data_IF_667868857907
#
_entry.id   IF_667868857907
#
_cell.length_a   1.000
_cell.length_b   1.000
_cell.length_c   1.000
_cell.angle_alpha   90.00
_cell.angle_beta   90.00
_cell.angle_gamma   90.00
#
_symmetry.space_group_name_H-M   'P 1'
#
loop_
_entity.id
_entity.type
_entity.pdbx_description
1 polymer ?
#
# COMPACT_ATOMS: atom_id res chain seq x y z
N UNK A 1 -13.06 2.66 17.59
CA UNK A 1 -11.82 3.13 17.84
C UNK A 1 -12.26 4.61 17.71
N UNK A 2 -11.27 5.79 18.41
CA UNK A 2 -11.26 7.66 17.79
C UNK A 2 -11.05 7.36 16.44
N UNK A 3 -11.21 8.61 16.09
CA UNK A 3 -10.73 9.17 14.61
C UNK A 3 -10.67 10.59 14.52
N UNK A 4 -9.56 11.35 13.88
CA UNK A 4 -9.33 12.70 13.87
C UNK A 4 -8.59 12.80 12.76
N UNK A 5 -8.42 13.87 11.98
CA UNK A 5 -7.96 14.62 11.37
C UNK A 5 -6.69 16.26 11.44
N UNK A 6 -5.92 16.28 11.12
CA UNK A 6 -4.58 17.20 11.02
C UNK A 6 -3.59 17.09 9.77
N UNK A 7 -3.20 18.17 9.60
CA UNK A 7 -2.54 18.36 8.45
C UNK A 7 -2.90 18.02 6.81
N UNK A 8 -4.39 17.46 6.86
CA UNK A 8 -4.47 17.09 6.08
C UNK A 8 -4.48 15.69 5.63
N UNK A 9 -4.03 14.50 6.96
CA UNK A 9 -4.43 13.01 7.34
C UNK A 9 -5.38 13.30 8.41
N UNK A 10 -6.03 12.50 7.67
CA UNK A 10 -6.97 11.24 8.97
C UNK A 10 -6.46 10.02 9.02
N UNK A 11 -7.31 9.88 10.25
CA UNK A 11 -6.57 8.74 10.79
C UNK A 11 -7.56 7.82 12.11
N UNK A 12 -7.22 6.78 12.40
CA UNK A 12 -7.91 5.85 13.13
C UNK A 12 -7.03 6.08 14.38
N UNK A 13 -7.51 5.76 15.96
CA UNK A 13 -6.88 6.35 16.97
C UNK A 13 -7.32 4.49 17.76
N UNK A 14 -6.47 3.67 18.65
CA UNK A 14 -6.91 2.55 19.34
C UNK A 14 -6.05 1.87 20.03
N UNK A 15 -5.92 1.53 21.26
CA UNK A 15 -5.38 0.93 22.35
C UNK A 15 -4.31 2.01 23.16
N UNK A 16 -3.64 1.18 23.81
CA UNK A 16 -2.66 2.11 24.45
C UNK A 16 -1.13 1.64 24.77
N UNK A 17 -0.26 2.28 24.91
CA UNK A 17 1.47 1.48 25.38
C UNK A 17 2.18 2.34 24.34
N UNK A 18 2.74 1.66 23.90
CA UNK A 18 4.27 2.26 22.62
C UNK A 18 3.37 2.33 21.63
N UNK A 19 3.72 3.56 20.74
CA UNK A 19 2.81 4.07 19.81
C UNK A 19 3.38 2.99 18.21
N UNK A 20 2.62 2.44 18.03
CA UNK A 20 2.51 2.23 16.38
C UNK A 20 1.43 2.80 15.67
N UNK A 21 2.57 3.49 14.16
CA UNK A 21 1.54 3.72 12.86
C UNK A 21 1.44 3.51 12.08
N UNK A 22 0.51 3.11 11.57
CA UNK A 22 0.31 1.75 10.31
C UNK A 22 -0.04 3.03 9.06
N UNK A 23 0.65 2.35 8.05
CA UNK A 23 0.74 2.96 6.70
C UNK A 23 0.16 1.99 5.64
N UNK A 24 -1.05 2.18 4.79
CA UNK A 24 -1.77 1.24 3.94
C UNK A 24 -0.96 1.27 2.62
N UNK A 25 -1.14 -0.09 1.27
CA UNK A 25 -1.07 0.87 0.21
C UNK A 25 -1.69 1.27 -0.44
N UNK A 26 -1.15 1.84 -1.87
CA UNK A 26 -1.92 2.56 -2.79
C UNK A 26 -2.94 1.61 -2.96
N UNK A 27 -4.20 2.26 -3.29
CA UNK A 27 -5.13 1.95 -3.77
C UNK A 27 -6.12 1.40 -2.72
N UNK A 28 -5.72 1.92 -1.57
CA UNK A 28 -6.65 0.79 -0.35
C UNK A 28 -6.68 2.00 0.53
N UNK A 29 -7.11 1.90 2.31
CA UNK A 29 -7.15 2.95 3.08
C UNK A 29 -6.86 2.46 4.28
N UNK A 30 -6.63 2.92 5.60
CA UNK A 30 -6.49 2.81 6.78
C UNK A 30 -7.28 1.29 6.78
N UNK A 31 -8.43 1.00 6.81
CA UNK A 31 -9.34 0.24 6.95
C UNK A 31 -8.55 -1.20 6.86
N UNK A 32 -8.00 -1.11 5.46
CA UNK A 32 -7.40 -2.53 5.32
C UNK A 32 -6.72 -3.21 6.34
N UNK A 33 -6.48 -2.47 7.39
CA UNK A 33 -5.65 -3.10 8.62
C UNK A 33 -6.87 -3.72 9.98
N UNK A 34 -7.97 -3.36 9.43
CA UNK A 34 -9.44 -3.47 10.50
C UNK A 34 -8.90 -4.87 11.19
N UNK A 35 -8.62 -5.87 10.20
CA UNK A 35 -8.66 -7.31 10.94
C UNK A 35 -8.00 -7.56 11.63
N UNK A 36 -6.47 -6.46 11.92
CA UNK A 36 -5.46 -6.94 12.85
C UNK A 36 -4.81 -5.77 13.89
N UNK A 37 -5.88 -4.53 13.60
CA UNK A 37 -5.95 -3.17 14.63
C UNK A 37 -6.47 -4.12 16.10
N UNK A 38 -7.35 -5.03 16.26
CA UNK A 38 -8.09 -5.49 17.47
C UNK A 38 -7.14 -6.09 18.61
N UNK A 39 -6.19 -6.90 17.32
CA UNK A 39 -4.87 -7.89 18.38
C UNK A 39 -3.92 -6.80 18.49
N UNK A 40 -3.93 -5.86 17.53
CA UNK A 40 -2.13 -4.91 18.05
C UNK A 40 -2.54 -3.91 18.76
N UNK A 41 -3.60 -3.29 19.25
CA UNK A 41 -4.27 -2.29 19.86
C UNK A 41 -3.86 -3.31 21.67
N UNK A 42 -4.20 -4.34 21.57
CA UNK A 42 -3.74 -4.97 22.88
C UNK A 42 -2.06 -4.36 23.86
N UNK A 43 -1.43 -4.39 22.67
CA UNK A 43 0.18 -3.98 22.95
C UNK A 43 0.52 -3.04 22.63
N UNK A 44 0.03 -2.08 21.46
CA UNK A 44 0.49 -0.84 21.05
C UNK A 44 -0.86 0.61 21.18
N UNK A 45 -0.37 1.76 21.22
CA UNK A 45 -1.01 2.81 21.11
C UNK A 45 -1.15 2.70 19.79
N UNK A 46 -2.13 2.36 18.76
CA UNK A 46 -2.05 2.20 17.11
C UNK A 46 -2.67 3.44 16.57
N UNK A 47 -2.36 4.19 15.78
CA UNK A 47 -2.66 4.93 14.79
C UNK A 47 -2.93 4.81 13.45
N UNK A 48 -3.74 4.35 12.82
CA UNK A 48 -3.95 3.79 11.21
C UNK A 48 -4.29 5.06 10.61
N UNK A 49 -3.31 5.51 9.34
CA UNK A 49 -3.43 6.58 8.57
C UNK A 49 -3.74 6.40 7.14
N UNK A 50 -4.84 7.25 7.03
CA UNK A 50 -5.34 7.14 5.06
C UNK A 50 -4.30 8.20 4.92
N UNK A 51 -3.21 7.63 3.56
CA UNK A 51 -2.46 8.83 3.13
C UNK A 51 -2.92 9.56 2.18
N UNK A 52 -2.31 10.50 1.94
CA UNK A 52 -2.55 11.55 1.05
C UNK A 52 -3.31 10.66 -0.40
N UNK A 53 -4.20 11.11 -0.71
CA UNK A 53 -4.70 10.71 -2.03
C UNK A 53 -5.81 9.16 -1.82
N UNK A 54 -6.04 9.01 -0.44
CA UNK A 54 -6.91 7.84 -0.06
C UNK A 54 -7.84 8.05 1.52
N UNK A 55 -8.78 7.40 1.07
CA UNK A 55 -10.01 7.45 2.41
C UNK A 55 -10.14 8.77 2.52
N UNK A 56 -10.14 9.10 3.88
CA UNK A 56 -10.85 10.50 4.38
C UNK A 56 -9.20 11.82 4.02
N UNK A 57 -8.04 12.05 3.68
CA UNK A 57 -7.11 12.83 3.82
C UNK A 57 -7.54 13.75 2.56
N UNK A 58 -6.53 14.32 2.91
CA UNK A 58 -6.43 15.32 1.62
C UNK A 58 -6.53 14.99 0.24
N UNK A 59 -7.09 15.09 -0.50
CA UNK A 59 -7.46 14.53 -2.61
C UNK A 59 -6.27 16.22 -3.30
N UNK A 60 -4.94 15.92 -2.88
CA UNK A 60 -4.39 17.07 -3.90
C UNK A 60 -3.10 16.73 -4.68
N UNK A 61 -3.42 16.26 -6.14
CA UNK A 61 -2.37 15.94 -7.03
C UNK A 61 -0.63 16.66 -6.33
N UNK A 62 -0.71 18.12 -6.39
CA UNK A 62 0.61 18.20 -6.16
C UNK A 62 1.50 17.87 -4.83
N UNK A 63 0.82 16.93 -4.31
CA UNK A 63 1.58 16.58 -2.80
C UNK A 63 1.71 15.24 -2.76
N UNK A 64 1.73 14.49 -4.50
CA UNK A 64 1.31 13.14 -4.36
C UNK A 64 3.20 12.97 -4.52
N UNK A 65 3.96 13.12 -4.03
CA UNK A 65 5.01 12.95 -4.00
C UNK A 65 5.53 11.87 -2.29
N UNK A 66 6.46 11.15 -2.48
CA UNK A 66 7.03 9.95 -1.59
C UNK A 66 7.68 11.39 -0.24
N UNK A 67 8.64 12.76 -0.51
CA UNK A 67 8.49 13.37 0.28
C UNK A 67 7.74 13.86 0.61
N UNK A 68 6.50 14.81 0.44
CA UNK A 68 5.35 15.59 0.85
C UNK A 68 4.71 14.59 1.91
N UNK A 69 4.09 13.18 0.97
CA UNK A 69 3.65 11.86 2.21
C UNK A 69 4.46 12.01 3.69
N UNK A 70 5.66 11.73 2.76
CA UNK A 70 6.65 11.52 4.35
C UNK A 70 6.82 12.94 5.22
N UNK A 71 6.78 13.92 4.72
CA UNK A 71 6.49 14.84 5.65
C UNK A 71 5.11 15.15 6.53
N UNK A 72 4.20 14.92 5.93
CA UNK A 72 3.14 14.91 6.91
C UNK A 72 2.92 13.80 7.88
N UNK A 73 3.08 12.75 6.98
CA UNK A 73 3.49 11.69 8.59
C UNK A 73 4.02 12.05 9.66
N UNK A 74 5.41 13.07 9.01
CA UNK A 74 6.21 12.96 10.27
C UNK A 74 5.94 13.88 11.24
N UNK A 75 4.96 14.97 10.30
CA UNK A 75 4.25 16.75 11.32
C UNK A 75 3.21 15.76 11.97
N UNK A 76 2.16 14.53 11.55
CA UNK A 76 1.82 13.83 12.50
C UNK A 76 2.34 13.05 13.39
N UNK A 77 3.07 12.22 13.26
CA UNK A 77 3.83 12.36 14.61
C UNK A 77 4.36 13.35 15.76
N UNK A 78 5.12 13.93 14.97
CA UNK A 78 5.53 15.25 16.44
C UNK A 78 4.64 15.74 16.86
N UNK A 79 3.20 16.11 16.44
CA UNK A 79 2.23 16.83 16.92
C UNK A 79 1.27 16.17 17.44
N UNK A 80 0.63 14.15 17.36
CA UNK A 80 0.04 14.04 17.45
C UNK A 80 0.71 12.96 18.76
N UNK A 81 1.44 11.97 17.82
CA UNK A 81 2.02 11.19 19.01
C UNK A 81 2.86 11.60 19.79
N UNK A 82 3.57 12.46 19.51
CA UNK A 82 4.68 13.07 20.51
C UNK A 82 6.06 12.69 21.01
N UNK A 83 5.99 11.14 21.13
CA UNK A 83 6.80 10.28 21.07
C UNK A 83 7.68 9.55 20.06
N UNK A 84 8.69 8.59 19.93
CA UNK A 84 9.44 7.70 18.99
C UNK A 84 8.35 6.92 19.05
N UNK A 85 7.56 6.48 17.75
CA UNK A 85 6.95 5.60 17.14
C UNK A 85 7.43 4.52 16.79
N UNK A 86 7.16 2.83 16.47
CA UNK A 86 7.24 2.35 15.79
C UNK A 86 6.39 2.45 14.59
N UNK A 87 6.96 2.58 13.34
CA UNK A 87 6.05 2.59 11.91
C UNK A 87 6.28 1.61 10.71
N UNK A 88 5.21 0.94 10.78
CA UNK A 88 4.76 0.01 10.20
C UNK A 88 4.20 0.33 8.47
N UNK A 89 4.71 0.15 7.46
CA UNK A 89 4.05 0.27 6.16
C UNK A 89 4.15 -0.81 5.16
N UNK A 90 2.77 -1.15 4.18
CA UNK A 90 2.66 -1.57 3.72
C UNK A 90 3.09 -1.27 1.77
N UNK A 91 3.44 -2.01 1.25
CA UNK A 91 3.53 -1.54 -0.13
C UNK A 91 4.35 -0.08 -0.16
N UNK A 92 3.03 1.00 -0.89
CA UNK A 92 3.58 2.30 -1.06
C UNK A 92 3.88 3.14 0.45
N UNK A 93 2.86 2.47 1.30
CA UNK A 93 2.90 3.41 2.84
C UNK A 93 4.56 2.74 3.47
N UNK A 94 4.94 1.35 3.00
CA UNK A 94 6.06 1.25 3.49
C UNK A 94 7.49 1.95 2.84
N UNK A 95 7.63 2.65 1.58
CA UNK A 95 8.33 3.41 1.21
C UNK A 95 7.84 4.70 1.76
N UNK A 96 6.35 4.81 2.25
CA UNK A 96 6.69 6.44 3.13
C UNK A 96 6.83 6.24 4.82
N UNK A 97 7.12 4.94 5.09
CA UNK A 97 7.84 4.77 6.20
C UNK A 97 9.11 4.93 6.91
N UNK A 98 9.58 4.21 5.49
CA UNK A 98 11.43 4.29 5.00
C UNK A 98 11.55 5.48 4.89
N UNK A 99 10.89 6.53 4.20
CA UNK A 99 11.64 8.01 3.89
C UNK A 99 11.05 8.64 5.17
N UNK A 100 10.55 8.69 5.86
CA UNK A 100 10.09 8.86 7.32
C UNK A 100 11.37 8.86 8.56
N UNK A 101 11.72 7.27 8.27
CA UNK A 101 12.72 7.09 9.22
C UNK A 101 14.44 7.17 8.38
N UNK A 102 14.35 7.67 7.27
CA UNK A 102 15.31 8.23 7.13
C UNK A 102 15.80 9.58 6.90
N UNK A 103 14.57 10.38 7.35
CA UNK A 103 15.15 12.01 7.69
C UNK A 103 14.80 12.12 8.65
N UNK A 104 14.42 11.68 9.88
CA UNK A 104 13.74 12.20 11.13
C UNK A 104 14.50 10.83 12.44
N UNK A 105 14.49 11.03 13.47
CA UNK A 105 14.70 10.29 14.61
C UNK A 105 13.54 9.69 15.42
N UNK A 106 12.22 10.19 14.78
CA UNK A 106 11.03 9.43 15.05
C UNK A 106 10.61 8.34 15.30
N UNK A 107 11.23 7.41 14.01
CA UNK A 107 11.49 6.09 13.91
C UNK A 107 12.37 5.02 15.20
N UNK A 108 11.12 4.65 16.12
CA UNK A 108 12.41 3.55 17.12
C UNK A 108 12.22 2.38 16.40
N UNK A 109 11.38 1.85 15.48
CA UNK A 109 11.50 0.74 14.53
C UNK A 109 10.49 0.73 13.71
N UNK A 110 11.31 0.32 12.65
CA UNK A 110 10.97 0.20 11.38
C UNK A 110 10.46 -1.16 10.82
N UNK A 111 9.00 -1.31 10.56
CA UNK A 111 8.34 -2.71 10.04
C UNK A 111 8.16 -2.84 8.30
N UNK A 112 8.43 -3.33 7.61
CA UNK A 112 8.38 -2.93 5.83
C UNK A 112 7.35 -4.32 5.82
N UNK A 113 6.48 -3.94 5.40
CA UNK A 113 5.38 -4.99 4.67
C UNK A 113 5.42 -5.05 3.34
N UNK A 114 6.59 -5.80 2.52
CA UNK A 114 6.93 -5.98 1.24
C UNK A 114 6.58 -4.42 0.35
N UNK A 115 7.64 -3.81 0.88
CA UNK A 115 7.58 -2.73 -0.11
C UNK A 115 8.12 -2.66 -1.72
N UNK A 116 7.95 -1.75 -2.72
CA UNK A 116 8.54 -1.94 -4.02
C UNK A 116 9.63 -1.38 -4.36
N UNK A 117 11.08 -1.55 -2.81
CA UNK A 117 12.15 -0.91 -3.17
C UNK A 117 12.68 -1.23 -4.88
N UNK A 118 13.20 -0.67 -5.57
CA UNK A 118 13.72 -0.22 -6.32
C UNK A 118 12.87 -1.08 -7.80
N UNK A 119 12.03 -1.46 -7.58
CA UNK A 119 10.69 -1.80 -8.82
C UNK A 119 9.77 -1.07 -9.13
N UNK A 120 9.49 -0.08 -7.94
CA UNK A 120 8.92 0.99 -8.69
C UNK A 120 9.42 2.41 -8.91
N UNK A 121 10.95 2.46 -9.05
CA UNK A 121 11.49 3.30 -9.72
C UNK A 121 11.84 3.43 -11.20
N UNK A 122 12.05 4.62 -11.78
CA UNK A 122 12.46 4.76 -13.07
C UNK A 122 12.02 3.44 -14.05
N UNK A 123 12.63 2.99 -15.10
CA UNK A 123 12.28 1.58 -16.02
C UNK A 123 11.77 0.99 -15.62
N UNK A 124 12.51 0.27 -14.28
CA UNK A 124 12.16 -0.98 -13.82
C UNK A 124 10.56 -0.96 -13.35
N UNK A 125 10.26 0.17 -13.11
CA UNK A 125 8.17 0.12 -12.75
C UNK A 125 7.65 -0.71 -13.93
N UNK A 126 8.07 -0.57 -14.79
CA UNK A 126 7.60 -0.55 -16.38
C UNK A 126 7.02 -2.20 -16.89
N UNK A 127 7.75 -3.31 -16.09
CA UNK A 127 7.65 -4.39 -15.67
C UNK A 127 7.12 -4.77 -14.33
N UNK A 128 6.28 -4.13 -13.39
CA UNK A 128 5.65 -4.64 -12.40
C UNK A 128 4.57 -4.88 -12.63
N UNK A 129 3.30 -5.64 -11.52
CA UNK A 129 1.71 -5.72 -11.42
C UNK A 129 1.62 -4.60 -11.50
N UNK A 130 2.02 -3.51 -10.35
CA UNK A 130 1.64 -2.13 -9.91
C UNK A 130 1.48 -1.22 -11.44
N UNK A 131 2.75 -1.14 -12.04
CA UNK A 131 2.69 -0.44 -13.21
C UNK A 131 1.64 -1.19 -14.00
N UNK A 132 1.65 -2.14 -14.79
CA UNK A 132 0.71 -2.65 -15.49
C UNK A 132 -0.70 -3.04 -15.36
N UNK A 133 -1.57 -2.99 -14.44
CA UNK A 133 -2.27 -3.05 -13.83
C UNK A 133 -2.97 -1.84 -13.30
N UNK A 134 -2.64 -1.52 -11.86
CA UNK A 134 -3.36 -0.16 -11.52
C UNK A 134 -2.82 1.45 -12.04
N UNK A 135 -1.24 1.74 -12.23
CA UNK A 135 -0.86 2.59 -12.75
C UNK A 135 -1.52 3.09 -13.68
N UNK A 136 -0.99 1.78 -14.97
CA UNK A 136 -1.74 2.39 -16.38
C UNK A 136 -3.34 2.47 -16.19
N UNK A 137 -4.19 1.90 -15.31
CA UNK A 137 -5.64 1.90 -15.27
C UNK A 137 -5.53 2.98 -14.31
N UNK A 138 -5.44 3.77 -13.98
CA UNK A 138 -5.14 5.37 -13.18
C UNK A 138 -4.63 6.52 -14.32
N UNK A 139 -3.79 6.14 -14.97
CA UNK A 139 -3.64 7.08 -16.28
C UNK A 139 -4.53 6.86 -17.34
N UNK A 140 -4.75 5.82 -17.64
CA UNK A 140 -5.99 5.66 -18.93
C UNK A 140 -7.38 6.17 -18.75
N UNK A 141 -7.49 6.00 -17.09
CA UNK A 141 -8.67 6.69 -16.79
C UNK A 141 -8.71 8.57 -16.71
N UNK A 142 -7.85 8.46 -16.23
CA UNK A 142 -7.81 10.23 -16.47
C UNK A 142 -7.68 10.93 -17.90
N UNK A 143 -7.58 10.12 -18.57
CA UNK A 143 -7.72 10.60 -20.25
C UNK A 143 -9.10 10.05 -20.64
N UNK A 144 -9.58 9.92 -20.59
CA UNK A 144 -11.09 9.73 -21.10
C UNK A 144 -12.07 10.47 -20.01
N UNK A 145 -13.38 10.87 -20.22
CA UNK A 145 -14.99 10.99 -20.20
C UNK A 145 -16.07 10.34 -19.90
N UNK A 146 -16.02 9.05 -20.48
CA UNK A 146 -17.02 7.74 -20.65
C UNK A 146 -17.41 7.55 -18.92
N UNK A 147 -16.27 7.06 -18.58
CA UNK A 147 -16.95 6.56 -17.05
C UNK A 147 -16.31 7.89 -15.96
N UNK A 148 -17.16 7.99 -15.01
CA UNK A 148 -16.82 8.39 -13.83
C UNK A 148 -16.48 7.84 -12.49
N UNK A 149 -16.74 6.57 -12.59
CA UNK A 149 -16.66 5.69 -11.57
C UNK A 149 -15.42 4.84 -11.72
N UNK A 150 -14.08 5.76 -10.84
CA UNK A 150 -12.60 4.35 -11.15
C UNK A 150 -13.17 3.36 -10.48
N UNK A 151 -14.00 3.07 -9.80
CA UNK A 151 -14.08 1.60 -8.84
C UNK A 151 -14.36 0.59 -10.36
N UNK A 152 -15.28 1.05 -10.75
CA UNK A 152 -16.04 0.66 -12.43
C UNK A 152 -15.32 0.38 -13.40
N UNK A 153 -14.51 1.39 -13.48
CA UNK A 153 -13.76 1.48 -14.94
C UNK A 153 -12.27 0.57 -14.05
N UNK A 154 -11.86 0.77 -13.49
CA UNK A 154 -10.65 -0.53 -12.79
C UNK A 154 -10.97 -1.71 -13.18
N UNK A 155 -12.58 -1.91 -12.22
CA UNK A 155 -13.12 -3.54 -12.18
C UNK A 155 -12.66 -3.99 -13.91
N UNK A 156 -13.28 -3.30 -14.60
CA UNK A 156 -13.12 -3.51 -16.28
C UNK A 156 -11.83 -3.56 -16.79
N UNK A 157 -11.06 -2.76 -16.62
CA UNK A 157 -9.85 -2.84 -16.88
C UNK A 157 -8.28 -3.57 -16.55
N UNK A 158 -8.36 -3.83 -15.21
CA UNK A 158 -7.34 -4.55 -14.33
C UNK A 158 -6.99 -5.66 -15.39
N UNK A 159 -5.66 -5.32 -14.61
CA UNK A 159 -4.42 -7.15 -15.50
C UNK A 159 -5.29 -8.60 -15.44
N UNK A 160 -5.86 -8.77 -13.92
CA UNK A 160 -6.37 -9.89 -13.23
C UNK A 160 -7.00 -10.62 -14.81
N UNK A 161 -7.72 -9.76 -15.32
CA UNK A 161 -8.67 -10.27 -16.63
C UNK A 161 -7.62 -11.47 -17.44
N UNK A 162 -6.30 -11.30 -17.82
CA UNK A 162 -5.27 -11.81 -18.59
C UNK A 162 -5.09 -13.47 -17.92
N UNK A 163 -5.66 -13.29 -16.76
CA UNK A 163 -5.45 -15.01 -15.83
C UNK A 163 -6.86 -15.67 -16.19
N UNK A 164 -7.81 -15.32 -17.31
CA UNK A 164 -8.76 -16.16 -17.87
C UNK A 164 -8.47 -16.64 -18.89
N UNK A 165 -8.36 -17.50 -19.18
CA UNK A 165 -8.58 -18.54 -20.73
C UNK A 165 -9.03 -17.11 -21.77
N UNK A 166 -8.33 -17.20 -22.95
CA UNK A 166 -8.35 -16.16 -24.04
C UNK A 166 -9.97 -15.90 -24.83
N UNK A 167 -10.11 -17.65 -25.39
CA UNK A 167 -11.18 -17.71 -25.66
C UNK A 167 -12.91 -17.38 -24.55
N UNK A 168 -12.80 -17.54 -23.75
CA UNK A 168 -13.80 -16.96 -22.89
C UNK A 168 -13.34 -15.65 -22.25
N UNK A 169 -12.56 -14.58 -22.26
CA UNK A 169 -12.23 -13.70 -21.41
C UNK A 169 -13.13 -12.32 -21.75
N UNK A 170 -12.93 -12.06 -22.92
CA UNK A 170 -14.14 -10.72 -22.90
C UNK A 170 -15.68 -11.21 -22.74
N UNK A 171 -16.20 -12.37 -23.28
CA UNK A 171 -17.46 -12.71 -22.61
C UNK A 171 -17.64 -12.65 -20.89
N UNK A 172 -16.64 -13.55 -20.31
CA UNK A 172 -16.61 -13.39 -18.78
C UNK A 172 -16.20 -11.53 -18.59
N UNK A 173 -15.64 -11.12 -18.83
CA UNK A 173 -15.45 -9.82 -18.53
C UNK A 173 -16.18 -8.62 -18.69
N UNK A 174 -17.52 -9.11 -19.87
CA UNK A 174 -18.66 -8.16 -20.44
C UNK A 174 -19.65 -8.52 -18.99
N UNK A 175 -19.67 -9.70 -18.74
CA UNK A 175 -20.56 -10.38 -18.21
C UNK A 175 -20.57 -9.49 -16.42
N UNK A 176 -19.72 -10.08 -16.10
CA UNK A 176 -19.21 -9.60 -14.47
C UNK A 176 -18.92 -7.95 -14.16
N UNK A 177 -18.95 -7.06 -15.33
CA UNK A 177 -18.08 -5.82 -15.40
C UNK A 177 -19.84 -5.00 -15.43
N UNK A 178 -20.87 -5.79 -16.35
CA UNK A 178 -22.13 -5.53 -15.97
C UNK A 178 -22.91 -5.67 -14.66
N UNK A 179 -21.89 -6.94 -13.48
CA UNK A 179 -22.95 -7.24 -12.53
C UNK A 179 -22.30 -5.82 -11.47
N UNK A 180 -20.81 -5.71 -11.41
CA UNK A 180 -20.44 -4.37 -11.10
C UNK A 180 -20.91 -3.69 -10.91
N UNK A 181 -21.31 -2.59 -12.35
CA UNK A 181 -22.45 -1.63 -12.54
C UNK A 181 -23.25 -1.33 -11.93
N UNK A 182 -23.96 -2.68 -12.07
CA UNK A 182 -25.64 -2.65 -11.07
C UNK A 182 -25.08 -2.71 -9.75
N UNK A 183 -24.24 -2.90 -8.65
CA UNK A 183 -23.54 -3.19 -7.92
C UNK A 183 -24.03 -1.68 -7.32
N UNK A 184 -22.64 -1.36 -8.28
CA UNK A 184 -22.12 0.25 -7.95
C UNK A 184 -23.20 1.05 -8.04
N UNK A 185 -24.04 1.26 -8.99
CA UNK A 185 -25.13 2.16 -8.88
C UNK A 185 -25.96 1.98 -8.02
N UNK A 186 -25.99 0.86 -7.14
CA UNK A 186 -27.11 0.80 -5.95
C UNK A 186 -26.43 1.00 -4.82
N UNK A 187 -25.05 0.81 -4.94
CA UNK A 187 -24.03 0.91 -3.44
C UNK A 187 -23.13 1.42 -4.00
N UNK A 188 -23.29 2.69 -4.20
CA UNK A 188 -21.42 3.63 -4.63
C UNK A 188 -20.65 3.95 -3.56
N UNK A 189 -21.45 3.64 -2.38
CA UNK A 189 -20.44 3.74 -1.00
C UNK A 189 -19.40 2.47 -0.13
N UNK A 190 -19.88 1.75 -1.25
CA UNK A 190 -19.74 0.05 -0.90
C UNK A 190 -18.47 -0.44 -1.36
N UNK A 191 -17.87 -1.01 -0.52
CA UNK A 191 -16.83 -1.90 -1.14
C UNK A 191 -17.49 -2.54 -2.39
N UNK A 192 -16.65 -2.71 -3.68
CA UNK A 192 -17.14 -3.12 -4.50
C UNK A 192 -17.45 -5.23 -3.91
N UNK A 193 -18.60 -5.62 -4.31
CA UNK A 193 -19.03 -6.89 -4.40
C UNK A 193 -19.17 -7.44 -5.57
N UNK A 194 -18.34 -8.57 -6.03
CA UNK A 194 -19.00 -9.18 -7.78
C UNK A 194 -18.80 -11.05 -7.23
N UNK A 195 -20.22 -11.41 -7.53
CA UNK A 195 -20.36 -12.95 -7.65
C UNK A 195 -19.11 -13.35 -8.47
N UNK A 196 -18.63 -14.75 -7.69
CA UNK A 196 -17.55 -15.18 -8.62
C UNK A 196 -16.35 -14.45 -8.73
N UNK A 197 -16.24 -13.60 -8.23
CA UNK A 197 -15.08 -12.86 -8.48
C UNK A 197 -14.51 -13.61 -6.83
N UNK A 198 -12.86 -13.83 -6.77
CA UNK A 198 -12.15 -14.17 -6.20
C UNK A 198 -11.72 -13.40 -4.59
N UNK A 199 -12.41 -14.21 -3.92
CA UNK A 199 -12.63 -13.16 -2.41
C UNK A 199 -11.15 -12.47 -2.43
N UNK A 200 -9.84 -12.60 -2.05
CA UNK A 200 -8.66 -12.31 -2.29
C UNK A 200 -8.63 -10.82 -3.29
N UNK A 201 -8.80 -11.31 -4.47
CA UNK A 201 -8.86 -10.18 -5.23
C UNK A 201 -9.67 -8.76 -5.19
N UNK A 202 -10.83 -9.02 -4.40
CA UNK A 202 -11.62 -8.10 -3.38
C UNK A 202 -11.23 -7.48 -3.15
N UNK A 203 -10.14 -8.27 -1.98
CA UNK A 203 -9.15 -7.18 -0.78
C UNK A 203 -8.61 -5.70 -1.74
N UNK A 204 -7.81 -5.82 -3.17
CA UNK A 204 -7.75 -4.51 -3.75
C UNK A 204 -8.79 -3.44 -4.11
N UNK A 205 -10.40 -3.66 -3.48
CA UNK A 205 -10.97 -3.13 -3.42
C UNK A 205 -11.37 -2.17 -2.48
N UNK A 206 -11.20 -2.48 -1.47
CA UNK A 206 -11.26 -2.14 0.09
C UNK A 206 -10.16 -0.59 0.21
N UNK A 207 -10.99 0.43 0.59
CA UNK A 207 -10.93 1.90 0.40
C UNK A 207 -10.36 2.29 -1.33
N UNK A 208 -11.07 1.58 -2.15
CA UNK A 208 -10.91 1.90 -3.84
C UNK A 208 -11.58 3.02 -3.82
N UNK A 209 -13.50 3.11 -2.98
CA UNK A 209 -14.04 4.19 -3.29
C UNK A 209 -13.66 5.95 -3.04
N UNK A 210 -12.87 5.65 -1.98
CA UNK A 210 -11.82 7.05 -2.12
C UNK A 210 -10.44 7.10 -2.43
N UNK A 211 -10.27 6.88 -3.13
CA UNK A 211 -9.18 6.76 -3.74
C UNK A 211 -9.07 7.73 -5.30
N UNK A 212 -7.93 8.39 -4.80
CA UNK A 212 -7.83 9.52 -6.22
C UNK A 212 -6.78 8.85 -7.29
N UNK A 213 -7.09 9.04 -8.46
CA UNK A 213 -6.44 8.34 -9.47
C UNK A 213 -5.15 8.99 -9.71
N UNK A 214 -5.21 10.30 -9.68
CA UNK A 214 -4.23 10.86 -9.61
C UNK A 214 -2.48 10.62 -9.01
N UNK A 215 -2.95 9.85 -7.61
CA UNK A 215 -2.00 9.45 -7.14
C UNK A 215 -1.62 7.82 -7.63
N UNK A 216 -2.11 7.37 -8.27
CA UNK A 216 -1.68 5.86 -9.23
C UNK A 216 -1.32 7.09 -10.76
N UNK A 217 -1.36 8.15 -11.10
CA UNK A 217 -1.11 8.25 -12.19
C UNK A 217 0.54 8.91 -12.10
N UNK A 218 0.81 9.32 -9.84
CA UNK A 218 2.24 9.39 -10.11
C UNK A 218 3.44 8.51 -10.14
N UNK A 219 3.07 7.16 -9.67
CA UNK A 219 3.52 6.12 -9.98
C UNK A 219 3.25 5.85 -11.61
N UNK A 220 2.55 6.17 -12.26
CA UNK A 220 2.66 5.62 -13.61
C UNK A 220 3.81 6.71 -14.43
N UNK A 221 4.15 7.99 -13.96
CA UNK A 221 5.59 9.05 -14.63
C UNK A 221 6.12 8.88 -13.82
N UNK A 222 6.16 7.60 -12.50
CA UNK A 222 7.69 8.13 -11.52
C UNK A 222 7.47 9.21 -10.73
N UNK A 223 6.74 10.30 -10.66
CA UNK A 223 6.81 11.60 -10.08
C UNK A 223 6.66 11.82 -8.86
N UNK A 224 5.95 10.37 -8.42
CA UNK A 224 5.81 10.02 -6.96
C UNK A 224 7.51 9.49 -6.46
N UNK A 225 8.23 9.62 -6.97
CA UNK A 225 9.60 9.66 -6.55
C UNK A 225 10.25 10.54 -6.86
N UNK A 226 9.88 11.53 -7.52
CA UNK A 226 10.60 13.08 -7.26
C UNK A 226 11.64 13.38 -6.61
N UNK A 227 12.81 13.92 -6.45
CA UNK A 227 13.69 14.57 -5.80
C UNK A 227 14.84 13.19 -4.54
N UNK A 228 14.25 12.11 -4.90
CA UNK A 228 14.70 10.88 -4.03
C UNK A 228 14.96 9.64 -4.90
N UNK A 229 16.19 8.78 -4.07
CA UNK A 229 16.04 7.52 -4.74
C UNK A 229 15.99 6.18 -3.75
N UNK A 230 15.41 5.37 -4.13
CA UNK A 230 15.25 4.08 -3.40
C UNK A 230 16.59 3.81 -2.38
N UNK A 231 17.59 3.50 -3.20
CA UNK A 231 19.13 3.77 -2.02
C UNK A 231 19.25 4.86 -1.22
N UNK A 232 19.13 5.84 -1.54
CA UNK A 232 19.25 7.56 -0.89
C UNK A 232 18.59 6.97 0.54
N UNK A 233 17.83 6.59 0.35
CA UNK A 233 16.92 6.18 1.28
C UNK A 233 16.68 5.42 2.62
N UNK A 234 17.53 4.16 1.73
CA UNK A 234 17.77 2.89 2.41
C UNK A 234 19.03 3.01 3.07
N UNK A 235 20.22 3.72 2.93
CA UNK A 235 21.43 3.95 3.00
C UNK A 235 21.64 4.60 4.48
N UNK A 236 20.27 5.60 5.11
CA UNK A 236 20.38 6.94 5.68
C UNK A 236 19.28 6.14 6.91
N UNK A 237 18.96 4.71 6.83
CA UNK A 237 18.13 4.03 7.75
C UNK A 237 18.80 3.42 8.82
N UNK A 238 18.77 4.25 10.21
CA UNK A 238 19.45 3.46 10.71
C UNK A 238 18.78 2.94 12.30
N UNK A 239 17.60 2.92 12.53
CA UNK A 239 16.88 1.97 13.02
C UNK A 239 16.85 0.68 12.66
N UNK A 240 16.38 -0.17 13.76
CA UNK A 240 15.81 -1.67 13.83
C UNK A 240 14.75 -1.85 13.04
N UNK A 241 15.30 -2.28 11.86
CA UNK A 241 14.79 -2.71 10.72
C UNK A 241 13.82 -4.15 10.62
N UNK A 242 12.98 -4.23 10.49
CA UNK A 242 11.87 -5.57 10.26
C UNK A 242 11.35 -5.93 9.02
N UNK A 243 11.81 -6.48 8.04
CA UNK A 243 11.23 -6.93 6.62
C UNK A 243 10.57 -7.73 6.58
N UNK A 244 9.36 -7.87 6.07
CA UNK A 244 8.14 -9.00 5.80
C UNK A 244 7.90 -9.01 4.74
N UNK A 245 8.88 -10.08 3.62
CA UNK A 245 8.74 -10.83 2.34
C UNK A 245 7.90 -11.55 2.11
N UNK A 246 6.82 -11.11 0.76
CA UNK A 246 6.09 -12.26 0.21
C UNK A 246 6.70 -12.95 -0.41
N UNK A 247 6.22 -13.78 -1.08
CA UNK A 247 6.55 -14.59 -2.12
C UNK A 247 7.03 -13.89 -3.64
N UNK A 248 8.28 -14.29 -4.36
CA UNK A 248 8.16 -13.42 -5.63
C UNK A 248 7.96 -14.57 -6.86
N UNK A 249 7.37 -13.74 -7.29
CA UNK A 249 6.62 -14.20 -8.40
C UNK A 249 6.58 -13.54 -9.60
N UNK A 250 7.03 -14.63 -11.17
CA UNK A 250 6.80 -13.27 -12.17
C UNK A 250 5.82 -14.21 -12.86
N UNK A 251 5.14 -13.22 -14.02
CA UNK A 251 4.55 -13.68 -15.02
C UNK A 251 5.58 -14.16 -16.16
N UNK A 252 4.76 -15.51 -17.33
CA UNK A 252 5.54 -15.86 -18.49
C UNK A 252 6.36 -14.63 -19.40
N UNK A 253 5.93 -13.24 -19.18
CA UNK A 253 6.02 -12.22 -19.94
C UNK A 253 7.25 -11.42 -19.04
N UNK A 254 7.84 -12.04 -18.08
CA UNK A 254 8.84 -11.07 -16.98
C UNK A 254 7.71 -10.01 -16.28
N UNK A 255 6.30 -10.11 -16.25
CA UNK A 255 6.18 -9.22 -15.17
C UNK A 255 6.27 -9.58 -14.15
N UNK A 256 6.39 -8.75 -12.71
CA UNK A 256 7.10 -9.03 -11.26
C UNK A 256 5.74 -8.86 -10.94
N UNK A 257 4.97 -9.87 -10.48
CA UNK A 257 3.42 -10.31 -9.55
C UNK A 257 3.62 -9.81 -7.93
N UNK A 258 4.96 -9.60 -7.22
CA UNK A 258 5.09 -9.17 -5.98
C UNK A 258 5.48 -7.74 -5.88
N UNK A 259 5.64 -6.95 -4.72
CA UNK A 259 6.25 -5.29 -5.11
C UNK A 259 7.82 -5.44 -5.01
N UNK A 260 8.47 -6.99 -4.78
CA UNK A 260 9.91 -6.54 -4.85
C UNK A 260 10.53 -7.84 -4.84
N UNK A 261 11.57 -8.35 -6.24
CA UNK A 261 12.13 -8.97 -6.49
C UNK A 261 13.20 -9.62 -5.46
N UNK A 262 14.25 -11.01 -5.17
CA UNK A 262 14.82 -11.49 -4.26
C UNK A 262 16.00 -10.59 -4.45
N UNK A 263 16.11 -10.05 -5.87
CA UNK A 263 17.49 -9.70 -6.24
C UNK A 263 17.52 -8.22 -5.99
N UNK A 264 16.30 -7.32 -5.86
CA UNK A 264 15.82 -6.25 -4.95
C UNK A 264 15.98 -6.32 -3.73
N UNK A 265 15.50 -6.92 -2.82
CA UNK A 265 15.82 -7.44 -1.28
C UNK A 265 16.68 -7.30 -1.15
N UNK A 266 17.87 -8.34 -1.83
CA UNK A 266 19.47 -8.57 -1.83
C UNK A 266 20.31 -7.04 -1.62
N UNK A 267 19.71 -6.28 -2.57
CA UNK A 267 19.90 -4.56 -2.33
C UNK A 267 19.80 -4.15 -1.00
N UNK A 268 18.53 -4.13 -0.84
CA UNK A 268 17.87 -3.57 0.30
C UNK A 268 18.50 -4.45 1.82
N UNK A 269 18.74 -5.64 1.67
CA UNK A 269 20.14 -6.24 2.59
C UNK A 269 21.06 -5.35 2.69
N UNK A 270 21.82 -4.76 1.80
CA UNK A 270 22.89 -4.50 1.51
C UNK A 270 23.39 -2.96 2.28
N UNK A 271 22.14 -2.08 2.03
CA UNK A 271 22.03 -0.87 2.18
C UNK A 271 21.47 -0.58 3.56
N UNK A 272 20.34 -1.55 4.47
CA UNK A 272 20.15 -1.12 5.34
C UNK A 272 20.79 -2.47 6.37
N UNK A 273 21.73 -1.33 7.34
CA UNK A 273 22.74 -2.15 8.28
C UNK A 273 21.91 -2.86 9.33
N UNK A 274 20.83 -2.66 10.07
CA UNK A 274 20.21 -3.32 11.19
C UNK A 274 18.71 -3.85 10.41
N UNK A 275 18.83 -4.55 9.64
CA UNK A 275 17.92 -5.35 9.31
C UNK A 275 17.69 -6.87 9.55
N UNK A 276 16.39 -7.32 9.27
CA UNK A 276 15.82 -8.76 9.93
C UNK A 276 14.81 -9.13 8.62
N UNK A 277 15.06 -10.38 7.92
CA UNK A 277 14.34 -10.52 6.86
C UNK A 277 13.24 -11.78 7.50
N UNK A 278 11.95 -11.81 7.48
CA UNK A 278 10.80 -13.07 7.45
C UNK A 278 10.32 -12.82 5.94
N UNK A 279 10.12 -14.52 5.90
CA UNK A 279 9.50 -14.70 4.30
C UNK A 279 8.51 -15.12 4.83
N UNK A 280 7.34 -14.91 3.89
CA UNK A 280 6.08 -16.12 4.12
C UNK A 280 5.62 -16.23 2.19
N UNK A 281 5.01 -17.62 2.06
CA UNK A 281 4.90 -18.39 1.19
C UNK A 281 3.60 -17.48 0.98
N UNK A 282 2.92 -16.24 0.61
CA UNK A 282 1.48 -15.64 0.09
C UNK A 282 2.18 -14.47 -0.55
N UNK A 283 0.69 -13.63 -1.26
CA UNK A 283 0.91 -12.91 -2.27
C UNK A 283 1.26 -12.09 -1.35
N UNK A 284 1.41 -10.52 -2.23
CA UNK A 284 1.74 -9.04 -1.31
C UNK A 284 1.41 -8.49 0.11
N UNK A 285 -0.22 -8.89 0.54
CA UNK A 285 -1.19 -8.31 1.12
C UNK A 285 -0.69 -9.25 2.54
N UNK A 286 0.35 -9.43 3.33
CA UNK A 286 0.42 -10.55 4.10
C UNK A 286 -0.08 -10.22 5.17
N UNK A 287 -0.86 -9.39 6.26
CA UNK A 287 -1.26 -8.84 7.10
C UNK A 287 -2.77 -9.49 6.86
N UNK A 288 -3.19 -9.73 5.36
CA UNK A 288 -4.64 -10.46 4.89
C UNK A 288 -4.19 -12.20 4.91
N UNK A 289 -3.58 -12.17 3.99
CA UNK A 289 -3.61 -14.06 3.00
C UNK A 289 -3.13 -14.41 4.72
N UNK A 290 -1.79 -13.92 5.34
CA UNK A 290 -1.16 -14.52 6.86
C UNK A 290 -1.38 -13.83 7.97
N UNK A 291 -2.62 -13.58 8.33
CA UNK A 291 -2.49 -12.56 9.64
C UNK A 291 -1.78 -13.14 10.71
N UNK A 292 -2.29 -14.47 10.84
CA UNK A 292 -1.53 -15.06 12.22
C UNK A 292 -0.38 -14.91 12.70
N UNK A 293 0.65 -15.11 11.64
CA UNK A 293 2.24 -15.00 11.29
C UNK A 293 2.75 -14.27 11.14
N UNK A 294 1.69 -12.93 10.28
CA UNK A 294 2.30 -11.26 10.73
C UNK A 294 2.06 -10.65 11.75
N UNK A 295 1.05 -10.95 12.57
CA UNK A 295 0.91 -10.69 13.89
C UNK A 295 1.97 -11.09 14.92
N UNK A 296 2.36 -12.16 14.66
CA UNK A 296 3.54 -13.05 15.37
C UNK A 296 4.53 -12.26 15.04
N UNK A 297 5.02 -11.82 13.80
CA UNK A 297 6.39 -11.09 13.52
C UNK A 297 6.32 -10.02 14.18
N UNK A 298 5.49 -8.70 13.73
CA UNK A 298 5.36 -7.74 14.37
C UNK A 298 5.12 -7.41 15.58
N UNK A 299 4.53 -8.71 16.59
CA UNK A 299 4.78 -8.81 18.33
C UNK A 299 6.21 -9.20 18.64
N UNK A 300 6.65 -10.30 17.87
CA UNK A 300 7.96 -10.41 18.26
C UNK A 300 9.11 -9.45 18.11
N UNK A 301 9.32 -8.68 17.19
CA UNK A 301 9.86 -7.56 16.95
C UNK A 301 9.99 -6.18 18.08
N UNK A 302 8.78 -5.81 19.15
CA UNK A 302 8.68 -5.96 20.20
C UNK A 302 9.26 -6.16 21.66
N UNK A 303 9.67 -7.41 21.73
CA UNK A 303 10.39 -8.05 22.98
C UNK A 303 11.97 -8.05 22.60
N UNK A 304 12.36 -7.19 23.22
CA UNK A 304 13.90 -6.73 24.30
C UNK A 304 13.96 -8.62 25.04
#
# INVERSE_FOLDING_TARGET
MKEGDIFGLHYYEAGKGEPLVLLHAQGTDSTSFESVIPKLAKHYHVYAIDCFGHGKSLHDAERYTLIDCASAVSEFIREVVKERTILLGHSSGGLIAAQVAAETDFCSRLILEDPPFFSSEGERRLSTFNYVDLSSVCHAFLAQTDETDFVQYYFQNQYAWNFFPEESREKIREKLSGMAKKYRMRHPEKNLKVPFWPKAALAAFVGMNNYDPRFGEAFYTDSFHAGVTHAEILQKISCETVFLKAETNFSPEGILFCALSDEDLSAVERLVKNIRVVRFACGHAIHIERRKEFLQAVLASGRK
#
